data_IF_533885203486
#
_entry.id   IF_533885203486
#
_cell.length_a   1.000
_cell.length_b   1.000
_cell.length_c   1.000
_cell.angle_alpha   90.00
_cell.angle_beta   90.00
_cell.angle_gamma   90.00
#
_symmetry.space_group_name_H-M   'P 1'
#
loop_
_entity.id
_entity.type
_entity.pdbx_description
1 polymer ?
#
# COMPACT_ATOMS: atom_id res chain seq x y z
N UNK A 1 -81.15 21.49 43.34
CA UNK A 1 -80.41 20.21 43.39
C UNK A 1 -80.65 19.56 42.43
N UNK A 2 -80.83 19.50 41.17
CA UNK A 2 -79.96 19.98 40.10
C UNK A 2 -78.57 19.36 40.50
N UNK A 3 -77.85 18.85 39.14
CA UNK A 3 -78.16 18.09 38.22
C UNK A 3 -76.58 17.29 37.96
N UNK A 4 -77.22 16.17 37.28
CA UNK A 4 -76.31 15.11 36.19
C UNK A 4 -75.77 16.46 35.25
N UNK A 5 -74.29 16.39 35.04
CA UNK A 5 -74.14 16.45 33.72
C UNK A 5 -72.85 15.26 33.99
N UNK A 6 -72.42 14.35 32.43
CA UNK A 6 -71.19 13.36 31.83
C UNK A 6 -70.03 14.55 31.51
N UNK A 7 -69.12 14.34 31.40
CA UNK A 7 -67.99 14.77 30.67
C UNK A 7 -67.28 13.67 30.25
N UNK A 8 -67.12 13.54 28.89
CA UNK A 8 -66.30 12.95 28.15
C UNK A 8 -64.70 13.57 28.02
N UNK A 9 -63.81 13.07 29.17
CA UNK A 9 -62.65 13.55 28.63
C UNK A 9 -61.87 12.26 27.55
N UNK A 10 -61.73 13.00 26.67
CA UNK A 10 -60.66 12.24 25.35
C UNK A 10 -58.96 12.50 25.86
N UNK A 11 -58.69 11.32 25.83
CA UNK A 11 -57.16 11.19 25.72
C UNK A 11 -56.59 11.73 24.74
N UNK A 12 -56.20 12.34 24.31
CA UNK A 12 -55.33 12.75 23.34
C UNK A 12 -54.11 12.04 23.39
N UNK A 13 -53.48 10.71 23.14
CA UNK A 13 -52.27 10.38 22.85
C UNK A 13 -51.37 11.43 21.98
N UNK A 14 -50.88 12.00 23.14
CA UNK A 14 -49.28 12.65 21.82
C UNK A 14 -48.29 11.76 21.80
N UNK A 15 -48.41 11.09 20.37
CA UNK A 15 -46.96 10.34 20.20
C UNK A 15 -45.88 11.83 20.06
N UNK A 16 -45.20 11.38 21.20
CA UNK A 16 -43.83 12.41 21.37
C UNK A 16 -42.38 11.12 20.43
N UNK A 17 -42.58 12.00 19.15
CA UNK A 17 -41.55 11.34 18.45
C UNK A 17 -40.13 11.76 18.76
N UNK A 18 -39.41 11.03 20.05
CA UNK A 18 -38.13 11.49 20.54
C UNK A 18 -37.74 10.54 19.40
N UNK A 19 -37.33 11.50 18.44
CA UNK A 19 -36.30 11.35 16.52
C UNK A 19 -34.90 11.69 18.08
N UNK A 20 -34.54 10.53 18.33
CA UNK A 20 -32.47 10.69 18.83
C UNK A 20 -32.37 10.65 17.52
N UNK A 21 -31.81 11.53 17.43
CA UNK A 21 -30.58 11.68 15.82
C UNK A 21 -29.47 10.59 16.59
N UNK A 22 -29.19 9.65 16.34
CA UNK A 22 -28.12 8.79 16.09
C UNK A 22 -27.05 9.13 15.01
N UNK A 23 -25.71 9.45 15.29
CA UNK A 23 -24.67 9.19 14.80
C UNK A 23 -23.62 10.21 15.29
N UNK A 24 -23.08 9.23 16.70
CA UNK A 24 -21.82 9.01 17.24
C UNK A 24 -21.07 8.47 16.59
N UNK A 25 -19.84 9.17 15.77
CA UNK A 25 -18.83 8.13 15.29
C UNK A 25 -18.60 6.79 16.23
N UNK A 26 -18.59 5.72 15.81
CA UNK A 26 -18.61 4.58 16.38
C UNK A 26 -17.25 4.47 16.65
N UNK A 27 -16.85 4.64 18.04
CA UNK A 27 -15.54 4.36 18.47
C UNK A 27 -14.87 2.83 18.11
N UNK A 28 -15.66 2.06 17.23
CA UNK A 28 -14.82 0.74 16.65
C UNK A 28 -13.77 1.04 15.45
N UNK A 29 -12.57 0.78 15.89
CA UNK A 29 -11.34 1.07 14.90
C UNK A 29 -11.58 0.18 13.49
N UNK A 30 -12.65 -0.69 13.46
CA UNK A 30 -13.18 -1.15 12.14
C UNK A 30 -13.63 -0.22 11.24
N UNK A 31 -14.22 0.69 11.67
CA UNK A 31 -15.19 1.52 10.79
C UNK A 31 -14.24 2.17 10.37
N UNK A 32 -12.90 2.64 10.37
CA UNK A 32 -12.06 3.38 9.86
C UNK A 32 -11.37 2.89 8.79
N UNK A 33 -11.32 1.83 8.39
CA UNK A 33 -10.44 0.72 7.35
C UNK A 33 -11.16 0.18 6.40
N UNK A 34 -11.49 0.56 5.01
CA UNK A 34 -11.76 0.59 3.49
C UNK A 34 -11.66 -0.90 3.38
N UNK A 35 -10.52 -1.65 3.32
CA UNK A 35 -10.50 -2.85 2.91
C UNK A 35 -10.25 -3.93 4.34
N UNK A 36 -10.53 -5.05 3.78
CA UNK A 36 -10.02 -6.46 4.72
C UNK A 36 -10.12 -7.54 3.77
N UNK A 37 -8.86 -8.68 4.16
CA UNK A 37 -8.73 -10.01 3.54
C UNK A 37 -9.23 -11.03 4.42
N UNK A 38 -9.61 -11.87 4.73
CA UNK A 38 -9.93 -13.03 5.05
C UNK A 38 -8.57 -13.47 4.97
N UNK A 39 -8.47 -14.50 6.32
CA UNK A 39 -7.64 -15.86 6.49
C UNK A 39 -8.08 -16.94 6.87
N UNK A 40 -8.65 -17.78 6.09
CA UNK A 40 -9.23 -19.28 6.09
C UNK A 40 -7.70 -19.75 8.03
N UNK A 41 -7.82 -20.73 8.63
CA UNK A 41 -7.59 -21.21 9.29
C UNK A 41 -6.63 -22.47 8.50
N UNK A 42 -5.04 -21.09 8.43
CA UNK A 42 -3.71 -21.77 8.58
C UNK A 42 -3.61 -23.10 9.10
N UNK A 43 -2.73 -24.15 7.93
CA UNK A 43 -2.96 -25.60 8.51
C UNK A 43 -1.73 -25.86 9.07
N UNK A 44 -1.62 -25.32 10.93
CA UNK A 44 -0.84 -25.12 11.69
C UNK A 44 -0.67 -25.98 13.05
N UNK A 45 0.30 -26.80 13.48
CA UNK A 45 -0.19 -28.10 14.39
C UNK A 45 0.70 -27.03 15.57
N UNK A 46 1.23 -25.65 15.89
CA UNK A 46 1.57 -24.50 16.72
C UNK A 46 1.51 -23.50 16.34
N UNK A 47 1.53 -22.51 17.00
CA UNK A 47 1.44 -21.07 17.27
C UNK A 47 2.69 -20.91 15.96
N UNK A 48 2.53 -20.07 14.98
CA UNK A 48 3.57 -19.87 13.55
C UNK A 48 3.32 -18.22 13.32
N UNK A 49 4.29 -17.96 13.08
CA UNK A 49 4.36 -17.05 11.86
C UNK A 49 4.11 -16.70 10.68
N UNK A 50 2.43 -16.25 10.43
CA UNK A 50 2.26 -16.44 9.16
C UNK A 50 2.56 -15.28 8.45
N UNK A 51 2.92 -15.02 6.96
CA UNK A 51 2.96 -13.81 6.43
C UNK A 51 2.01 -13.84 5.24
N UNK A 52 1.61 -12.55 5.22
CA UNK A 52 0.75 -12.66 3.86
C UNK A 52 0.51 -11.61 2.94
N UNK A 53 0.99 -11.81 1.60
CA UNK A 53 1.28 -11.24 0.88
C UNK A 53 0.31 -10.03 0.59
N UNK A 54 0.92 -8.82 0.21
CA UNK A 54 0.59 -7.33 -0.12
C UNK A 54 1.17 -7.01 -1.74
N UNK A 55 1.73 -7.97 -2.02
CA UNK A 55 2.35 -7.08 -3.46
C UNK A 55 1.26 -6.98 -4.09
N UNK A 56 1.26 -5.54 -4.58
CA UNK A 56 0.57 -4.85 -6.02
C UNK A 56 -1.09 -4.23 -5.03
N UNK A 57 -1.18 -4.32 -3.70
CA UNK A 57 -1.97 -3.81 -3.34
C UNK A 57 -1.65 -1.92 -3.44
N UNK A 58 -2.32 -1.02 -3.75
CA UNK A 58 -1.90 0.46 -3.11
C UNK A 58 -2.49 0.76 -2.18
N UNK A 59 -1.71 0.72 -0.87
CA UNK A 59 -1.88 1.50 0.39
C UNK A 59 -1.36 2.77 0.64
N UNK A 60 -2.73 3.99 0.93
CA UNK A 60 -2.53 5.17 1.33
C UNK A 60 -1.68 5.40 2.91
N UNK A 61 -2.33 4.23 3.91
CA UNK A 61 -2.08 4.29 5.11
C UNK A 61 -1.29 2.77 5.58
N UNK A 62 -0.08 2.63 6.43
CA UNK A 62 0.52 1.34 6.40
C UNK A 62 -0.13 0.90 8.34
N UNK A 63 -1.38 0.76 8.25
CA UNK A 63 -1.95 1.02 9.53
C UNK A 63 -3.08 -0.67 9.32
N UNK A 64 -2.69 -1.66 10.38
CA UNK A 64 -3.23 -2.87 9.65
C UNK A 64 -4.15 -3.55 11.23
N UNK A 65 -5.22 -3.48 11.29
CA UNK A 65 -5.82 -4.58 12.17
C UNK A 65 -6.19 -5.73 11.70
N UNK A 66 -5.43 -6.77 12.76
CA UNK A 66 -5.21 -7.74 11.96
C UNK A 66 -6.56 -8.67 13.64
N UNK A 67 -7.63 -9.14 13.10
CA UNK A 67 -8.69 -9.31 14.15
C UNK A 67 -9.00 -11.15 13.79
N UNK A 68 -8.58 -11.45 15.25
CA UNK A 68 -8.42 -13.20 15.21
C UNK A 68 -10.21 -12.82 15.64
N UNK A 69 -11.05 -13.40 14.60
CA UNK A 69 -12.74 -14.03 14.57
C UNK A 69 -12.84 -14.95 16.12
N UNK A 70 -12.21 -15.82 16.54
CA UNK A 70 -12.47 -16.75 18.15
C UNK A 70 -12.97 -15.64 19.41
N UNK A 71 -12.01 -14.94 19.63
CA UNK A 71 -11.62 -13.92 20.69
C UNK A 71 -11.92 -12.61 20.13
N UNK A 72 -11.93 -12.07 19.33
CA UNK A 72 -12.84 -10.80 18.76
C UNK A 72 -11.89 -9.67 19.42
N UNK A 73 -10.39 -10.13 19.14
CA UNK A 73 -9.47 -9.37 19.77
C UNK A 73 -8.45 -8.81 18.64
N UNK A 74 -8.19 -7.88 18.45
CA UNK A 74 -6.78 -7.72 17.65
C UNK A 74 -5.34 -8.19 18.11
N UNK A 75 -4.81 -8.44 16.96
CA UNK A 75 -3.45 -9.41 17.06
C UNK A 75 -2.28 -8.65 17.11
N UNK A 76 -0.94 -8.14 17.35
CA UNK A 76 0.01 -7.86 16.88
C UNK A 76 0.47 -8.19 15.75
N UNK A 77 0.66 -7.17 14.92
CA UNK A 77 1.24 -7.59 13.81
C UNK A 77 2.80 -6.30 12.84
N UNK A 78 3.27 -6.78 11.62
CA UNK A 78 4.67 -6.12 11.25
C UNK A 78 4.54 -6.43 10.11
N UNK A 79 4.22 -5.09 9.52
CA UNK A 79 4.41 -4.60 7.91
C UNK A 79 5.71 -4.21 7.92
N UNK A 80 6.20 -4.81 6.11
CA UNK A 80 7.24 -5.04 5.64
C UNK A 80 7.22 -4.98 4.35
N UNK A 81 8.38 -3.94 3.66
CA UNK A 81 8.47 -3.53 2.61
C UNK A 81 9.85 -3.83 2.04
N UNK A 82 10.02 -4.54 1.36
CA UNK A 82 12.09 -5.28 0.84
C UNK A 82 12.25 -5.01 -0.14
N UNK A 83 13.27 -5.46 -1.11
CA UNK A 83 13.38 -5.17 -2.04
C UNK A 83 14.28 -6.28 -2.42
N UNK A 84 13.17 -7.41 -3.17
CA UNK A 84 13.72 -9.23 -3.61
C UNK A 84 14.56 -8.72 -4.90
N UNK A 85 15.46 -9.35 -5.05
CA UNK A 85 15.86 -9.24 -6.12
C UNK A 85 16.28 -11.14 -7.00
N UNK A 86 14.85 -11.17 -7.24
CA UNK A 86 14.37 -12.24 -8.02
C UNK A 86 14.78 -12.26 -9.60
N UNK A 87 15.84 -13.22 -10.15
CA UNK A 87 16.19 -13.62 -11.76
C UNK A 87 15.23 -14.38 -11.98
N UNK A 88 15.13 -13.47 -13.39
CA UNK A 88 13.72 -14.04 -14.43
C UNK A 88 13.61 -15.79 -14.48
N UNK A 89 12.74 -15.99 -14.56
CA UNK A 89 12.33 -18.13 -14.23
C UNK A 89 12.81 -17.90 -16.00
N UNK A 90 13.54 -19.35 -15.88
CA UNK A 90 14.45 -19.89 -17.20
C UNK A 90 13.68 -21.43 -17.29
N UNK A 91 13.62 -21.72 -18.22
CA UNK A 91 12.63 -23.08 -18.71
C UNK A 91 14.56 -23.49 -19.97
N UNK A 92 14.60 -24.86 -19.27
CA UNK A 92 15.40 -25.58 -20.31
C UNK A 92 15.25 -27.03 -21.38
N UNK A 93 15.56 -26.79 -21.75
CA UNK A 93 15.19 -27.76 -23.30
C UNK A 93 16.57 -28.37 -23.55
N UNK A 94 16.66 -29.85 -23.60
CA UNK A 94 18.30 -30.44 -24.31
C UNK A 94 17.79 -31.94 -24.41
N UNK A 95 18.21 -32.10 -25.58
CA UNK A 95 18.12 -33.86 -25.97
C UNK A 95 18.95 -34.75 -24.76
N UNK A 96 18.96 -35.38 -23.68
CA UNK A 96 20.15 -35.85 -22.40
C UNK A 96 19.87 -37.14 -22.86
N UNK A 97 20.80 -38.06 -22.63
CA UNK A 97 21.02 -39.47 -22.88
C UNK A 97 20.87 -40.07 -21.96
N UNK A 98 21.17 -39.50 -20.37
CA UNK A 98 20.83 -40.07 -19.02
C UNK A 98 20.60 -39.18 -18.25
N UNK A 99 19.83 -38.94 -16.85
CA UNK A 99 19.62 -37.89 -16.13
C UNK A 99 18.50 -37.38 -16.36
N UNK A 100 18.01 -35.91 -15.96
CA UNK A 100 16.79 -35.07 -16.09
C UNK A 100 17.33 -33.97 -16.75
N UNK A 101 17.08 -33.36 -17.85
CA UNK A 101 17.00 -31.98 -18.22
C UNK A 101 16.60 -30.36 -17.15
N UNK A 102 15.89 -31.14 -16.32
CA UNK A 102 15.73 -30.26 -14.76
C UNK A 102 17.03 -29.98 -14.03
N UNK A 103 17.70 -30.68 -14.05
CA UNK A 103 19.13 -30.70 -12.99
C UNK A 103 20.16 -29.67 -13.51
N UNK A 104 19.48 -29.45 -15.18
CA UNK A 104 20.69 -28.44 -15.49
C UNK A 104 20.11 -26.66 -14.92
N UNK A 105 18.82 -26.75 -13.88
CA UNK A 105 18.62 -25.75 -13.15
C UNK A 105 17.49 -25.68 -12.33
N UNK A 106 18.02 -27.25 -11.39
CA UNK A 106 17.35 -26.97 -9.86
C UNK A 106 18.35 -26.91 -8.76
N UNK A 107 19.28 -26.04 -9.05
CA UNK A 107 20.48 -25.63 -7.84
C UNK A 107 20.77 -26.84 -6.79
N UNK A 108 20.99 -28.51 -7.60
CA UNK A 108 21.41 -29.50 -7.00
C UNK A 108 22.57 -29.91 -7.50
N UNK A 109 24.04 -29.74 -6.95
CA UNK A 109 25.06 -29.71 -7.54
C UNK A 109 25.34 -31.37 -7.35
N UNK A 110 24.57 -31.85 -6.80
CA UNK A 110 24.70 -33.50 -6.99
C UNK A 110 23.96 -34.41 -8.06
N UNK A 111 22.78 -33.60 -8.85
CA UNK A 111 22.46 -33.82 -9.98
C UNK A 111 23.27 -34.05 -11.33
N UNK A 112 22.77 -34.32 -12.45
CA UNK A 112 23.17 -33.65 -14.02
C UNK A 112 22.44 -34.19 -14.97
N UNK A 113 22.70 -33.68 -16.07
CA UNK A 113 22.39 -33.83 -17.26
C UNK A 113 23.27 -34.63 -17.97
N UNK A 114 22.93 -35.81 -19.03
CA UNK A 114 24.42 -36.85 -19.25
C UNK A 114 24.17 -36.36 -20.36
N UNK A 115 25.40 -36.59 -21.88
CA UNK A 115 25.70 -36.51 -22.73
C UNK A 115 26.69 -37.61 -23.14
N UNK A 116 25.93 -38.56 -23.92
CA UNK A 116 26.89 -39.84 -24.06
C UNK A 116 28.27 -39.54 -25.35
N UNK A 117 29.26 -39.71 -25.58
CA UNK A 117 30.17 -38.91 -26.85
C UNK A 117 30.11 -40.73 -27.88
N UNK A 118 29.65 -40.00 -28.95
CA UNK A 118 29.20 -40.98 -29.94
C UNK A 118 30.40 -41.58 -30.66
N UNK A 119 30.60 -42.89 -31.14
CA UNK A 119 31.94 -43.65 -31.28
C UNK A 119 32.51 -42.50 -32.45
N UNK A 120 32.55 -41.32 -33.14
CA UNK A 120 33.18 -40.48 -33.65
C UNK A 120 34.07 -39.70 -32.48
N UNK A 121 33.94 -39.95 -31.58
CA UNK A 121 35.02 -39.68 -30.49
C UNK A 121 34.39 -37.90 -30.61
N UNK A 122 33.51 -37.05 -31.18
CA UNK A 122 33.41 -36.05 -30.93
C UNK A 122 31.68 -35.89 -30.99
N UNK A 123 31.47 -35.52 -29.49
CA UNK A 123 30.46 -35.36 -29.15
C UNK A 123 29.72 -33.99 -29.36
N UNK A 124 28.21 -33.89 -29.93
CA UNK A 124 27.86 -32.13 -29.94
C UNK A 124 26.56 -32.40 -28.95
N UNK A 125 26.00 -31.38 -29.07
CA UNK A 125 24.55 -30.68 -27.96
C UNK A 125 24.37 -29.63 -27.97
N UNK A 126 22.52 -29.48 -28.29
CA UNK A 126 22.18 -28.20 -28.26
C UNK A 126 21.29 -28.13 -26.86
N UNK A 127 21.67 -26.88 -26.48
CA UNK A 127 21.09 -26.68 -24.89
C UNK A 127 20.17 -25.38 -25.33
N UNK A 128 19.13 -25.74 -25.12
CA UNK A 128 17.71 -24.52 -25.46
C UNK A 128 17.68 -23.84 -23.87
N UNK A 129 17.63 -22.87 -23.71
CA UNK A 129 17.15 -21.82 -22.82
C UNK A 129 15.98 -20.98 -23.14
N UNK A 130 14.87 -20.60 -22.50
CA UNK A 130 14.12 -20.21 -22.91
C UNK A 130 13.17 -19.50 -21.55
N UNK A 131 12.48 -18.03 -21.48
CA UNK A 131 12.35 -17.24 -20.92
C UNK A 131 10.67 -16.76 -21.08
N UNK A 132 10.32 -16.22 -20.38
CA UNK A 132 8.88 -15.50 -20.56
C UNK A 132 8.54 -14.07 -21.22
N UNK A 133 10.15 -13.61 -19.99
CA UNK A 133 10.11 -11.72 -20.26
C UNK A 133 11.73 -12.22 -20.95
N UNK A 134 12.57 -10.97 -21.73
CA UNK A 134 13.79 -11.26 -22.53
C UNK A 134 15.08 -10.97 -20.99
N UNK A 135 15.90 -11.81 -21.04
CA UNK A 135 17.14 -12.07 -19.80
C UNK A 135 18.11 -11.11 -20.71
N UNK A 136 18.46 -10.34 -19.88
CA UNK A 136 19.83 -9.17 -20.10
C UNK A 136 21.02 -10.49 -19.43
N UNK A 137 22.02 -10.70 -20.36
CA UNK A 137 23.19 -11.53 -19.23
C UNK A 137 24.61 -11.04 -20.69
N UNK A 138 25.88 -11.12 -19.59
CA UNK A 138 27.23 -11.27 -20.33
C UNK A 138 28.04 -11.81 -20.08
N UNK A 139 27.39 -13.07 -19.70
CA UNK A 139 28.17 -14.81 -19.08
C UNK A 139 27.05 -15.97 -18.90
N UNK A 140 27.79 -17.07 -18.91
CA UNK A 140 27.01 -18.19 -19.08
C UNK A 140 27.96 -18.47 -17.97
N UNK A 141 27.63 -19.86 -17.34
CA UNK A 141 28.50 -20.72 -15.88
C UNK A 141 28.20 -21.71 -16.54
N UNK A 142 29.06 -23.27 -16.58
CA UNK A 142 28.42 -24.42 -16.74
C UNK A 142 29.06 -25.30 -16.10
N UNK A 143 28.45 -25.70 -14.67
CA UNK A 143 29.43 -26.31 -13.57
C UNK A 143 28.96 -27.70 -14.23
N UNK A 144 30.31 -28.16 -14.61
CA UNK A 144 30.11 -29.79 -14.39
C UNK A 144 30.39 -30.82 -13.30
N UNK A 145 29.91 -32.02 -13.47
CA UNK A 145 30.10 -32.77 -12.09
C UNK A 145 31.61 -33.68 -11.89
N UNK A 146 31.63 -34.18 -10.92
CA UNK A 146 32.72 -34.69 -10.92
C UNK A 146 33.65 -35.51 -11.38
N UNK A 147 34.63 -35.09 -12.09
CA UNK A 147 35.81 -36.09 -12.84
C UNK A 147 35.39 -35.52 -14.56
N UNK A 148 34.50 -34.78 -15.18
CA UNK A 148 34.66 -34.11 -16.29
C UNK A 148 35.36 -33.12 -16.51
N UNK A 149 35.78 -33.23 -17.60
CA UNK A 149 36.50 -32.20 -18.24
C UNK A 149 35.77 -31.16 -19.12
N UNK A 150 35.66 -29.82 -19.09
CA UNK A 150 35.65 -28.61 -19.82
C UNK A 150 35.08 -29.20 -21.70
N UNK A 151 33.91 -28.92 -22.43
CA UNK A 151 33.79 -29.12 -23.04
C UNK A 151 34.82 -28.53 -24.04
N UNK A 152 35.26 -29.08 -25.72
CA UNK A 152 36.13 -28.74 -26.04
C UNK A 152 35.94 -27.42 -27.05
N UNK A 153 35.05 -26.69 -27.61
CA UNK A 153 34.03 -25.61 -27.64
C UNK A 153 32.99 -25.18 -27.18
N UNK A 154 32.21 -23.88 -27.41
CA UNK A 154 31.03 -23.57 -27.21
C UNK A 154 30.73 -22.53 -28.52
N UNK A 155 29.29 -22.35 -28.50
CA UNK A 155 28.73 -21.47 -29.51
C UNK A 155 27.97 -20.89 -28.77
N UNK A 156 27.36 -19.82 -28.78
CA UNK A 156 25.98 -19.21 -28.48
C UNK A 156 25.07 -18.56 -29.24
N UNK A 157 24.15 -18.24 -29.39
CA UNK A 157 23.02 -17.49 -29.93
C UNK A 157 21.84 -17.15 -29.11
N UNK A 158 21.61 -16.00 -29.47
CA UNK A 158 20.52 -15.24 -28.77
C UNK A 158 19.25 -15.33 -29.63
N UNK A 159 18.14 -15.49 -29.16
CA UNK A 159 16.94 -15.50 -30.25
C UNK A 159 15.55 -14.13 -29.45
N UNK A 160 14.79 -13.37 -30.57
CA UNK A 160 13.84 -12.77 -29.90
C UNK A 160 13.16 -12.92 -30.97
N UNK A 161 11.75 -13.34 -31.15
CA UNK A 161 10.72 -13.39 -31.59
C UNK A 161 11.20 -14.26 -33.22
N UNK A 162 11.79 -15.42 -33.08
CA UNK A 162 11.80 -15.95 -33.73
C UNK A 162 13.29 -15.50 -35.11
N UNK A 163 13.87 -14.97 -34.84
CA UNK A 163 15.41 -13.90 -35.36
C UNK A 163 16.29 -14.82 -34.23
N UNK A 164 17.39 -15.35 -34.96
CA UNK A 164 18.46 -16.33 -33.89
C UNK A 164 20.16 -15.14 -34.34
N UNK A 165 20.69 -14.00 -33.22
CA UNK A 165 21.65 -13.79 -33.46
C UNK A 165 22.95 -14.60 -33.07
N UNK A 166 24.42 -14.74 -33.75
CA UNK A 166 25.09 -15.43 -33.64
C UNK A 166 25.57 -13.96 -32.12
N UNK A 167 25.50 -14.47 -30.29
CA UNK A 167 25.92 -13.71 -29.42
C UNK A 167 27.73 -14.38 -28.99
N UNK A 168 28.16 -15.66 -29.24
CA UNK A 168 29.57 -15.89 -28.93
C UNK A 168 29.42 -17.44 -30.25
N UNK A 169 30.73 -16.81 -30.91
CA UNK A 169 31.33 -17.55 -32.22
C UNK A 169 31.63 -18.60 -31.66
N UNK A 170 31.64 -19.99 -32.43
CA UNK A 170 32.61 -21.10 -31.79
C UNK A 170 33.70 -20.86 -31.14
N UNK A 171 34.42 -20.92 -30.05
CA UNK A 171 35.48 -20.60 -29.30
C UNK A 171 35.54 -21.52 -28.26
N UNK A 172 37.21 -22.16 -28.34
CA UNK A 172 37.36 -23.02 -27.13
C UNK A 172 37.44 -22.63 -25.82
N UNK A 173 36.79 -23.59 -25.02
CA UNK A 173 36.33 -23.56 -23.55
C UNK A 173 38.15 -23.61 -22.93
N UNK A 174 38.46 -22.10 -22.45
CA UNK A 174 39.50 -22.43 -21.14
C UNK A 174 38.90 -22.25 -19.90
N UNK A 175 37.42 -21.61 -19.53
CA UNK A 175 36.62 -22.14 -17.91
C UNK A 175 35.51 -22.56 -18.38
N UNK A 176 35.13 -22.80 -16.65
CA UNK A 176 33.25 -22.85 -16.97
C UNK A 176 32.45 -21.73 -16.74
N UNK A 177 32.73 -20.72 -16.56
CA UNK A 177 32.29 -19.26 -17.13
C UNK A 177 32.83 -19.02 -18.61
N UNK A 178 31.99 -18.25 -19.07
CA UNK A 178 32.44 -17.57 -20.47
C UNK A 178 31.26 -16.51 -20.43
N UNK A 179 32.22 -15.56 -20.97
CA UNK A 179 32.07 -13.66 -21.35
C UNK A 179 31.47 -14.20 -22.70
N UNK A 180 29.96 -13.11 -23.14
CA UNK A 180 30.00 -12.77 -24.14
C UNK A 180 29.31 -11.17 -23.81
N UNK A 181 29.45 -10.19 -25.30
CA UNK A 181 28.91 -9.04 -25.45
C UNK A 181 27.09 -9.19 -24.66
N UNK A 182 27.34 -7.89 -24.23
CA UNK A 182 25.78 -7.93 -23.14
C UNK A 182 24.62 -8.06 -24.12
N UNK A 183 23.69 -8.70 -23.79
CA UNK A 183 22.80 -9.28 -24.61
C UNK A 183 21.67 -9.25 -24.41
N UNK A 184 20.29 -9.46 -24.59
CA UNK A 184 19.10 -9.50 -24.04
C UNK A 184 18.21 -9.89 -24.93
N UNK A 185 17.62 -11.20 -24.62
CA UNK A 185 16.83 -12.45 -25.37
C UNK A 185 15.82 -13.12 -24.67
N UNK A 186 14.70 -13.71 -25.58
CA UNK A 186 13.87 -14.59 -24.55
C UNK A 186 14.53 -16.11 -24.41
N UNK A 187 15.30 -16.44 -25.94
CA UNK A 187 15.88 -17.80 -26.13
C UNK A 187 17.17 -17.49 -25.90
N UNK A 188 17.61 -18.86 -25.57
CA UNK A 188 19.42 -19.23 -25.77
C UNK A 188 19.93 -20.42 -26.19
N UNK A 189 20.70 -20.34 -27.49
CA UNK A 189 20.93 -22.05 -28.09
C UNK A 189 22.54 -22.16 -27.34
N UNK A 190 22.82 -22.85 -26.90
CA UNK A 190 24.05 -23.22 -26.32
C UNK A 190 24.88 -24.50 -27.11
N UNK A 191 25.12 -24.27 -28.31
CA UNK A 191 26.11 -25.79 -29.00
C UNK A 191 27.78 -25.93 -28.13
N UNK A 192 27.17 -26.96 -27.56
CA UNK A 192 29.01 -27.33 -26.83
C UNK A 192 29.29 -28.38 -27.77
N UNK A 193 30.79 -28.80 -28.09
CA UNK A 193 30.92 -30.16 -28.76
C UNK A 193 32.49 -30.47 -27.23
N UNK A 194 32.63 -31.85 -27.41
CA UNK A 194 32.75 -32.25 -25.84
C UNK A 194 33.51 -33.84 -26.95
N UNK A 195 35.01 -33.92 -26.02
CA UNK A 195 35.59 -35.31 -26.26
C UNK A 195 35.45 -36.39 -25.06
N UNK A 196 34.51 -36.16 -24.54
CA UNK A 196 34.50 -37.41 -23.02
C UNK A 196 32.79 -37.23 -22.64
N UNK A 197 32.28 -38.23 -22.41
CA UNK A 197 31.09 -38.44 -21.66
C UNK A 197 30.58 -36.54 -20.70
N UNK A 198 29.94 -35.66 -21.40
CA UNK A 198 29.57 -34.93 -20.84
C UNK A 198 28.08 -34.97 -19.50
N UNK A 199 28.75 -34.85 -18.50
CA UNK A 199 27.88 -34.40 -17.59
C UNK A 199 28.17 -32.80 -16.37
N UNK A 200 26.66 -32.13 -17.06
CA UNK A 200 26.50 -30.72 -16.72
C UNK A 200 25.62 -30.50 -15.42
N UNK A 201 26.11 -30.39 -14.07
CA UNK A 201 25.24 -30.39 -12.91
C UNK A 201 24.34 -28.73 -12.91
N UNK A 202 24.98 -27.86 -13.44
CA UNK A 202 24.07 -26.80 -13.28
C UNK A 202 24.50 -25.75 -14.41
N UNK A 203 23.73 -25.24 -14.98
CA UNK A 203 23.97 -23.88 -15.79
C UNK A 203 23.09 -22.52 -15.42
N UNK A 204 23.60 -22.02 -15.51
CA UNK A 204 23.95 -20.04 -15.13
C UNK A 204 24.19 -19.30 -15.94
N UNK A 205 23.12 -18.50 -16.54
CA UNK A 205 23.05 -17.18 -17.33
C UNK A 205 23.28 -16.48 -15.89
N UNK A 206 24.72 -15.15 -15.98
CA UNK A 206 24.54 -14.28 -14.91
C UNK A 206 23.71 -13.01 -15.43
N UNK A 207 22.74 -12.62 -14.56
CA UNK A 207 21.33 -12.07 -15.57
C UNK A 207 21.85 -11.03 -14.69
N UNK A 208 21.89 -9.48 -16.10
CA UNK A 208 22.36 -8.00 -15.39
C UNK A 208 20.53 -7.53 -15.28
N UNK A 209 19.20 -7.52 -16.02
CA UNK A 209 18.13 -7.47 -15.46
C UNK A 209 17.32 -8.20 -14.71
N UNK A 210 18.01 -7.97 -13.34
CA UNK A 210 17.28 -8.74 -11.97
C UNK A 210 16.45 -7.72 -11.69
N UNK A 211 14.67 -8.40 -12.25
CA UNK A 211 13.81 -7.39 -11.63
C UNK A 211 13.79 -7.11 -10.14
N UNK A 212 14.02 -5.83 -10.02
CA UNK A 212 13.48 -5.78 -8.06
C UNK A 212 12.55 -5.49 -8.08
N UNK A 213 11.79 -6.76 -7.62
CA UNK A 213 9.98 -7.07 -6.90
C UNK A 213 10.88 -6.83 -5.37
N UNK A 214 9.68 -5.17 -5.40
CA UNK A 214 9.06 -5.00 -3.99
C UNK A 214 8.31 -5.94 -3.02
N UNK A 215 8.58 -6.57 -2.10
CA UNK A 215 8.15 -7.49 -2.11
C UNK A 215 7.21 -6.94 -0.22
N UNK A 216 6.26 -7.01 -0.66
CA UNK A 216 4.92 -6.26 0.85
C UNK A 216 4.33 -7.74 1.35
N UNK A 217 4.45 -7.35 2.39
CA UNK A 217 4.09 -8.58 3.84
C UNK A 217 3.61 -8.19 4.61
N UNK A 218 2.59 -8.65 5.43
CA UNK A 218 2.32 -8.10 6.97
C UNK A 218 2.52 -10.10 7.72
N UNK A 219 2.85 -9.65 8.78
CA UNK A 219 3.54 -10.82 9.77
C UNK A 219 2.38 -10.69 10.79
N UNK A 220 2.25 -11.63 11.39
CA UNK A 220 1.62 -12.13 12.38
C UNK A 220 1.64 -13.49 13.14
N UNK A 221 1.85 -13.59 14.38
CA UNK A 221 1.16 -14.77 15.02
C UNK A 221 -0.35 -15.52 14.51
N UNK A 222 0.02 -16.97 14.17
CA UNK A 222 -1.42 -17.26 14.50
C UNK A 222 -1.33 -18.74 14.86
N UNK A 223 -2.39 -18.33 15.50
CA UNK A 223 -3.03 -19.91 16.34
C UNK A 223 -3.64 -21.12 15.26
N UNK A 224 -2.79 -22.55 15.98
CA UNK A 224 -3.76 -23.54 15.13
C UNK A 224 -5.49 -23.40 15.35
N UNK A 225 -6.23 -23.60 14.55
CA UNK A 225 -7.30 -23.92 14.17
C UNK A 225 -7.97 -22.24 14.30
N UNK A 226 -7.55 -21.30 14.35
CA UNK A 226 -8.14 -19.97 14.56
C UNK A 226 -7.83 -19.54 13.09
N UNK A 227 -9.23 -18.38 12.57
CA UNK A 227 -9.43 -17.55 11.71
C UNK A 227 -8.96 -15.99 11.88
N UNK A 228 -8.69 -15.58 10.87
CA UNK A 228 -8.44 -13.95 10.96
C UNK A 228 -8.78 -13.06 9.83
N UNK A 229 -9.30 -12.13 10.06
CA UNK A 229 -9.42 -10.75 9.44
C UNK A 229 -8.21 -9.89 9.05
N UNK A 230 -7.48 -9.70 8.39
CA UNK A 230 -7.05 -8.60 8.23
C UNK A 230 -7.62 -7.08 7.80
N UNK A 231 -7.91 -6.19 8.60
CA UNK A 231 -7.99 -4.78 8.33
C UNK A 231 -7.00 -3.92 7.95
N UNK A 232 -7.30 -2.79 6.84
CA UNK A 232 -6.07 -2.44 6.02
C UNK A 232 -6.27 -1.16 5.21
N UNK A 233 -5.39 0.25 4.83
CA UNK A 233 -5.82 1.03 4.20
C UNK A 233 -6.99 1.97 5.27
N UNK A 234 -6.61 2.37 6.50
CA UNK A 234 -7.72 3.60 6.82
C UNK A 234 -7.45 4.76 6.29
N UNK A 235 -8.58 5.77 6.38
CA UNK A 235 -8.41 6.89 5.59
C UNK A 235 -8.14 7.69 7.43
N UNK A 236 -8.61 7.57 8.29
CA UNK A 236 -8.18 8.13 9.47
C UNK A 236 -6.65 7.39 10.26
N UNK A 237 -6.35 8.32 11.02
CA UNK A 237 -5.31 8.06 11.98
C UNK A 237 -5.86 6.81 13.44
N UNK A 238 -5.70 5.64 13.47
CA UNK A 238 -6.62 4.48 14.16
C UNK A 238 -5.54 3.54 15.17
N UNK A 239 -6.21 3.81 16.45
CA UNK A 239 -5.36 3.56 17.57
C UNK A 239 -5.51 2.08 17.76
N UNK A 240 -5.23 0.71 17.17
CA UNK A 240 -5.63 -0.48 17.56
C UNK A 240 -5.38 -1.08 18.70
N UNK A 241 -5.85 -1.26 19.55
CA UNK A 241 -5.32 -1.87 20.80
C UNK A 241 -5.06 -3.35 20.44
N UNK A 242 -3.63 -3.55 20.59
CA UNK A 242 -3.35 -5.08 20.41
C UNK A 242 -2.25 -5.05 21.86
N UNK A 243 -2.04 -6.77 22.53
CA UNK A 243 -1.45 -7.53 23.11
C UNK A 243 0.38 -7.28 22.89
N UNK A 244 0.85 -8.07 23.81
CA UNK A 244 2.32 -7.70 23.50
C UNK A 244 2.62 -8.37 22.65
N UNK A 245 3.85 -8.50 21.46
CA UNK A 245 4.45 -9.13 20.27
C UNK A 245 5.87 -9.78 20.79
N UNK A 246 6.08 -10.72 20.26
CA UNK A 246 7.47 -10.83 20.48
C UNK A 246 8.16 -10.63 18.72
N UNK A 247 9.40 -11.08 18.67
CA UNK A 247 9.81 -10.21 17.62
C UNK A 247 9.86 -10.70 16.20
N UNK A 248 8.13 -10.11 15.19
CA UNK A 248 8.10 -10.77 14.56
C UNK A 248 8.85 -10.08 13.17
N UNK A 249 9.94 -9.08 13.12
CA UNK A 249 10.27 -8.89 12.34
C UNK A 249 11.85 -10.25 11.66
N UNK A 250 12.59 -10.41 12.48
CA UNK A 250 13.52 -11.64 12.69
C UNK A 250 13.10 -12.51 12.89
N UNK A 251 11.96 -13.39 12.33
CA UNK A 251 11.61 -14.67 12.55
C UNK A 251 11.74 -15.59 11.60
N UNK A 252 12.48 -16.92 11.62
CA UNK A 252 12.96 -17.67 10.79
C UNK A 252 12.12 -19.20 10.20
N UNK A 253 10.66 -19.30 10.85
CA UNK A 253 10.14 -19.93 10.42
C UNK A 253 9.06 -19.40 10.09
N UNK A 254 8.66 -18.51 8.81
CA UNK A 254 7.56 -18.16 7.89
C UNK A 254 6.60 -18.65 7.70
N UNK A 255 5.75 -19.26 8.09
CA UNK A 255 4.43 -19.64 7.30
C UNK A 255 3.70 -18.80 5.85
N UNK A 256 4.08 -18.85 4.72
CA UNK A 256 3.90 -17.61 3.90
C UNK A 256 2.42 -18.08 3.00
N UNK A 257 1.01 -17.63 3.31
CA UNK A 257 0.37 -17.95 2.74
C UNK A 257 0.16 -17.04 1.09
N UNK A 258 -0.19 -17.92 0.24
CA UNK A 258 -0.84 -17.75 -1.34
C UNK A 258 -1.71 -16.27 -1.35
N UNK A 259 -1.66 -15.81 -2.11
CA UNK A 259 -2.11 -14.24 -2.45
C UNK A 259 -4.26 -14.79 -1.88
N UNK A 260 -4.18 -13.68 -1.25
CA UNK A 260 -5.94 -13.33 -0.59
C UNK A 260 -6.07 -12.42 -1.33
N UNK A 261 -7.74 -12.54 -1.47
CA UNK A 261 -8.85 -11.51 -2.01
C UNK A 261 -9.13 -10.06 -1.08
N UNK A 262 -8.97 -9.45 -1.52
CA UNK A 262 -9.13 -7.89 -1.38
C UNK A 262 -10.28 -7.94 -1.40
N UNK A 263 -11.06 -7.51 -0.16
CA UNK A 263 -12.25 -7.03 -0.30
C UNK A 263 -12.91 -5.45 0.72
N UNK A 264 -13.76 -5.20 0.08
CA UNK A 264 -14.59 -3.79 1.00
C UNK A 264 -14.93 -4.24 2.04
N UNK A 265 -14.48 -3.38 2.80
CA UNK A 265 -14.97 -3.37 4.45
C UNK A 265 -16.43 -2.30 4.33
N UNK A 266 -17.93 -3.49 4.11
CA UNK A 266 -19.05 -2.86 4.75
C UNK A 266 -19.30 -1.63 6.06
N UNK A 267 -18.68 -1.89 7.06
CA UNK A 267 -18.68 -1.31 8.04
C UNK A 267 -17.98 -0.11 8.07
N UNK A 268 -17.01 0.67 6.86
CA UNK A 268 -16.09 1.69 7.08
C UNK A 268 -17.62 2.82 6.62
N UNK A 269 -16.96 3.68 7.15
CA UNK A 269 -17.79 5.14 7.67
C UNK A 269 -16.68 6.26 7.25
N UNK A 270 -16.90 7.09 5.84
CA UNK A 270 -15.57 7.90 5.72
C UNK A 270 -15.84 8.81 7.26
N UNK A 271 -14.43 9.19 7.53
CA UNK A 271 -13.96 10.07 8.46
C UNK A 271 -14.47 11.81 8.72
N UNK A 272 -15.30 11.92 9.32
CA UNK A 272 -16.02 13.25 9.97
C UNK A 272 -15.37 13.56 11.25
N UNK A 273 -14.24 14.60 11.16
CA UNK A 273 -13.29 14.70 12.73
C UNK A 273 -14.07 15.28 13.81
N UNK A 274 -14.69 16.31 13.41
CA UNK A 274 -15.51 17.72 13.71
C UNK A 274 -17.26 17.59 13.97
N UNK A 275 -17.63 16.35 13.31
CA UNK A 275 -18.74 15.94 13.36
C UNK A 275 -19.81 16.00 12.94
N UNK A 276 -19.45 17.47 12.21
CA UNK A 276 -20.65 18.38 11.06
C UNK A 276 -21.60 18.13 10.38
N UNK A 277 -21.42 16.34 9.44
CA UNK A 277 -22.15 15.16 8.84
C UNK A 277 -21.57 15.73 7.63
N UNK A 278 -20.10 16.58 7.05
CA UNK A 278 -19.29 16.81 5.77
C UNK A 278 -18.17 15.96 6.34
N UNK A 279 -17.65 15.31 5.58
CA UNK A 279 -16.81 13.98 5.64
C UNK A 279 -15.33 14.72 5.26
N UNK A 280 -14.24 14.98 5.74
CA UNK A 280 -12.93 15.25 6.09
C UNK A 280 -12.49 15.74 4.51
N UNK A 281 -12.79 14.67 3.91
CA UNK A 281 -12.37 14.66 2.03
C UNK A 281 -12.93 15.54 1.26
N UNK A 282 -14.23 16.10 1.55
CA UNK A 282 -15.17 17.14 1.43
C UNK A 282 -15.54 18.61 2.12
N UNK A 283 -14.86 18.72 3.04
CA UNK A 283 -14.99 19.45 4.34
C UNK A 283 -13.70 20.74 3.85
N UNK A 284 -14.36 21.64 4.07
CA UNK A 284 -13.33 22.97 3.57
C UNK A 284 -12.78 23.78 4.49
N UNK A 285 -13.50 23.10 5.97
CA UNK A 285 -13.11 23.36 7.21
C UNK A 285 -12.85 22.65 8.50
N UNK A 286 -11.93 21.44 7.72
CA UNK A 286 -11.89 20.02 8.37
C UNK A 286 -11.88 19.94 10.24
N UNK A 287 -11.61 20.85 10.76
CA UNK A 287 -11.94 20.97 12.73
C UNK A 287 -12.66 21.77 12.88
N UNK A 288 -13.79 22.52 12.48
CA UNK A 288 -14.71 23.59 12.70
C UNK A 288 -15.59 23.25 12.04
N UNK A 289 -16.77 22.98 12.71
CA UNK A 289 -17.86 22.45 12.30
C UNK A 289 -19.03 23.54 11.48
N UNK A 290 -19.09 23.50 10.20
CA UNK A 290 -19.65 24.21 9.34
C UNK A 290 -20.18 23.65 8.39
N UNK A 291 -21.58 23.29 8.58
CA UNK A 291 -22.65 22.23 7.72
C UNK A 291 -23.18 23.13 6.51
N UNK A 292 -22.86 23.69 6.48
CA UNK A 292 -23.23 24.89 5.19
C UNK A 292 -22.14 25.35 4.40
N UNK A 293 -20.89 25.01 4.66
CA UNK A 293 -19.53 24.45 3.71
C UNK A 293 -19.16 26.09 3.75
N UNK A 294 -20.27 27.18 3.92
CA UNK A 294 -19.92 28.59 2.93
C UNK A 294 -18.91 28.82 2.82
N UNK A 295 -17.92 29.09 1.72
CA UNK A 295 -16.69 29.78 1.10
C UNK A 295 -17.16 31.22 0.17
N UNK A 296 -17.06 32.42 0.55
CA UNK A 296 -17.47 33.27 -0.22
C UNK A 296 -16.18 33.70 -0.89
N UNK A 297 -15.23 33.54 -0.58
CA UNK A 297 -14.33 34.13 -1.89
C UNK A 297 -13.52 33.08 -2.71
N UNK A 298 -13.71 31.21 -2.35
CA UNK A 298 -13.85 30.09 -3.34
C UNK A 298 -12.59 29.48 -3.13
N UNK A 299 -11.68 30.15 -2.21
CA UNK A 299 -10.48 29.67 -2.01
C UNK A 299 -10.35 28.34 -1.56
N UNK A 300 -11.18 27.63 -1.15
CA UNK A 300 -11.38 26.38 -0.38
C UNK A 300 -11.16 26.39 0.84
N UNK A 301 -11.18 27.18 1.91
CA UNK A 301 -11.70 27.23 3.05
C UNK A 301 -12.47 27.98 3.12
N UNK A 302 -13.54 27.34 4.51
CA UNK A 302 -14.86 27.81 4.52
C UNK A 302 -14.30 29.19 5.28
N UNK A 303 -15.44 29.88 5.35
CA UNK A 303 -15.72 30.91 6.48
C UNK A 303 -15.55 30.84 7.57
N UNK A 304 -16.16 29.76 8.30
CA UNK A 304 -15.59 29.11 9.56
C UNK A 304 -14.46 29.04 9.97
N UNK A 305 -13.34 28.96 9.12
CA UNK A 305 -12.29 28.42 9.79
C UNK A 305 -11.21 29.94 8.76
N UNK A 306 -11.95 30.95 8.04
CA UNK A 306 -11.20 31.39 7.28
C UNK A 306 -10.80 32.80 8.04
N UNK A 307 -9.50 33.28 7.54
CA UNK A 307 -8.47 34.61 8.16
C UNK A 307 -8.24 34.84 6.95
N UNK A 308 -9.08 35.75 6.49
CA UNK A 308 -8.74 36.66 5.13
C UNK A 308 -7.72 37.87 4.93
N UNK A 309 -6.88 38.17 6.58
CA UNK A 309 -6.13 39.23 6.65
C UNK A 309 -4.85 38.89 7.00
N UNK A 310 -4.75 37.53 7.94
CA UNK A 310 -3.79 36.90 8.52
C UNK A 310 -3.27 37.55 9.41
N UNK A 311 -4.22 38.39 9.83
CA UNK A 311 -3.47 38.69 11.48
C UNK A 311 -3.56 37.76 12.60
N UNK A 312 -4.32 36.76 12.54
CA UNK A 312 -4.13 35.64 13.64
C UNK A 312 -5.73 35.22 14.12
N UNK A 313 -6.95 36.38 13.71
CA UNK A 313 -8.06 36.43 13.87
C UNK A 313 -8.98 35.73 12.94
N UNK A 314 -9.73 34.55 13.28
CA UNK A 314 -10.59 34.22 12.15
C UNK A 314 -11.78 35.25 11.92
N UNK A 315 -12.59 34.95 10.77
CA UNK A 315 -13.36 36.01 10.25
C UNK A 315 -14.24 36.24 11.56
N UNK A 316 -14.87 35.39 11.90
CA UNK A 316 -16.05 34.78 12.35
C UNK A 316 -15.71 35.72 14.07
N UNK A 317 -14.76 36.10 14.69
CA UNK A 317 -13.97 36.73 15.37
C UNK A 317 -13.42 37.64 14.99
N UNK A 318 -13.40 37.99 13.86
CA UNK A 318 -12.58 39.54 13.77
C UNK A 318 -13.42 40.95 13.62
N UNK A 319 -13.18 41.49 14.01
CA UNK A 319 -14.14 42.79 13.49
C UNK A 319 -13.52 43.60 12.65
N UNK A 320 -12.44 43.17 11.82
CA UNK A 320 -11.91 44.22 10.45
C UNK A 320 -11.49 42.65 9.80
N UNK A 321 -12.34 41.47 9.37
CA UNK A 321 -11.93 40.68 8.38
C UNK A 321 -10.90 40.78 7.76
N UNK A 322 -11.14 41.91 7.00
CA UNK A 322 -10.31 42.17 5.53
C UNK A 322 -9.22 43.29 5.81
N UNK A 323 -8.89 43.38 7.07
CA UNK A 323 -7.97 44.44 7.18
C UNK A 323 -7.02 44.28 8.73
N UNK A 324 -5.54 43.83 8.51
CA UNK A 324 -4.82 43.28 10.03
C UNK A 324 -5.02 44.13 11.23
N UNK A 325 -5.68 43.59 12.36
CA UNK A 325 -5.70 44.24 13.44
C UNK A 325 -5.62 43.16 14.80
N UNK A 326 -4.41 42.88 15.18
CA UNK A 326 -4.15 41.55 15.78
C UNK A 326 -4.71 42.07 17.16
N UNK A 327 -4.68 43.40 17.80
CA UNK A 327 -5.23 44.08 19.62
C UNK A 327 -6.62 43.67 19.17
N UNK A 328 -7.58 43.63 18.16
CA UNK A 328 -8.93 44.30 18.00
C UNK A 328 -9.16 45.15 18.93
N UNK A 329 -8.63 46.04 18.42
CA UNK A 329 -9.14 47.62 19.10
C UNK A 329 -10.66 48.26 18.60
N UNK A 330 -11.53 48.49 19.49
CA UNK A 330 -12.35 49.06 19.07
C UNK A 330 -13.16 49.96 20.51
N UNK A 331 -12.68 50.82 19.76
CA UNK A 331 -12.66 52.41 20.89
C UNK A 331 -13.79 52.84 21.12
N UNK A 332 -15.13 52.97 20.27
CA UNK A 332 -16.39 53.12 20.58
C UNK A 332 -17.18 52.10 20.94
N UNK A 333 -16.98 50.73 20.71
CA UNK A 333 -17.95 49.62 20.77
C UNK A 333 -18.83 49.28 20.25
N UNK A 334 -18.79 49.41 18.97
CA UNK A 334 -19.72 49.56 17.73
C UNK A 334 -19.78 48.24 17.01
N UNK A 335 -18.34 47.41 17.70
CA UNK A 335 -18.34 46.11 16.79
C UNK A 335 -17.60 46.01 15.71
N UNK A 336 -17.22 47.52 15.03
CA UNK A 336 -16.30 47.50 13.91
C UNK A 336 -14.74 48.13 14.54
N UNK A 337 -13.80 47.71 14.05
CA UNK A 337 -12.50 47.69 14.71
C UNK A 337 -11.94 48.90 14.29
N UNK A 338 -11.34 49.79 15.03
CA UNK A 338 -10.49 50.86 14.93
C UNK A 338 -9.48 50.75 13.39
N UNK A 339 -9.65 49.88 13.21
CA UNK A 339 -8.18 49.65 11.78
C UNK A 339 -9.28 49.58 10.15
N UNK A 340 -10.23 49.29 10.59
CA UNK A 340 -11.49 49.23 9.28
C UNK A 340 -12.45 49.98 9.43
N UNK A 341 -12.62 50.82 10.59
CA UNK A 341 -13.99 52.00 10.77
C UNK A 341 -13.50 52.98 10.17
N UNK A 342 -13.87 53.16 8.66
CA UNK A 342 -13.68 54.77 8.06
C UNK A 342 -14.61 55.52 8.73
N UNK A 343 -15.26 55.47 9.64
CA UNK A 343 -16.50 56.43 10.29
C UNK A 343 -15.50 57.30 11.69
N UNK A 344 -15.08 56.30 12.47
CA UNK A 344 -14.27 57.04 13.69
C UNK A 344 -13.56 58.82 13.53
N UNK A 345 -13.72 58.91 11.99
CA UNK A 345 -13.79 59.96 12.31
C UNK A 345 -14.53 61.56 11.93
N UNK A 346 -15.61 60.93 12.56
CA UNK A 346 -16.76 61.82 12.75
C UNK A 346 -17.01 61.90 14.01
N UNK A 347 -16.80 63.25 14.34
CA UNK A 347 -17.07 64.02 15.69
C UNK A 347 -18.65 63.31 16.31
N UNK A 348 -19.74 62.83 15.49
CA UNK A 348 -21.38 62.61 16.22
C UNK A 348 -21.13 61.27 16.46
N UNK A 349 -19.72 60.24 16.73
CA UNK A 349 -20.06 58.80 17.31
C UNK A 349 -19.41 58.91 17.85
N UNK A 350 -17.82 59.68 18.40
CA UNK A 350 -17.18 59.91 19.43
C UNK A 350 -18.15 60.59 20.86
N UNK A 351 -19.14 61.13 20.27
CA UNK A 351 -19.88 62.33 21.27
C UNK A 351 -21.52 61.30 20.77
N UNK A 352 -22.00 60.90 21.10
CA UNK A 352 -23.79 59.82 20.92
C UNK A 352 -24.31 61.17 21.08
N UNK A 353 -23.78 62.11 21.98
CA UNK A 353 -25.17 63.28 22.38
C UNK A 353 -24.61 64.83 21.41
N UNK A 354 -23.97 64.93 20.54
CA UNK A 354 -23.93 66.02 19.30
C UNK A 354 -25.37 66.10 18.75
N UNK A 355 -26.19 65.22 18.74
CA UNK A 355 -27.08 64.89 17.39
C UNK A 355 -28.31 65.58 18.75
N UNK A 356 -28.32 65.56 19.89
CA UNK A 356 -28.90 66.21 20.76
C UNK A 356 -28.87 67.29 20.81
N UNK A 357 -27.45 68.02 20.52
CA UNK A 357 -26.92 69.46 20.89
C UNK A 357 -27.99 70.53 19.89
N UNK A 358 -28.16 70.00 19.15
CA UNK A 358 -28.68 70.89 18.06
C UNK A 358 -30.72 70.93 18.08
N UNK A 359 -31.11 70.22 18.97
CA UNK A 359 -32.56 70.13 19.56
C UNK A 359 -33.02 71.16 20.28
N UNK A 360 -32.31 71.83 21.19
CA UNK A 360 -32.73 72.54 22.43
C UNK A 360 -32.65 73.80 22.49
N UNK A 361 -32.76 74.58 20.79
CA UNK A 361 -32.83 76.28 20.81
C UNK A 361 -33.93 75.80 19.50
N UNK A 362 -35.51 76.05 20.07
CA UNK A 362 -36.02 76.83 19.93
C UNK A 362 -37.49 77.47 20.59
#
# INVERSE_FOLDING_TARGET
MISNKKFITTVVVGVLFSGSLVFAASDDPVSAFRFFKNIESPNINVPTVVEVPFEGEILNRYIFGVLENETDTFQPNYYYTERTQEPTSIKVSSSVSSGSVTSLTDNNLSTYAQYDLPETRIGATNIVISSASPITSEALTLLLAYNVALPTSIEIRAGNAGQEKIVLSKKRMTSQTVKFPETSARSWKILLQYGQPLRISELRLIQKNIENTTRKGLRFLARPDNTYKIYFDPDRGVNVSVGESGNLRDSKEILRIGRTETKTNVLYVKADIDGDGVSDVLDNCVNVVNVDQIDVNGNGKGDACDDFDKDGRINSLDNCPDQPNVNQRDTDSDGIGDACDGEESRITEKYAWIPWAGMGIA
#
